data_IF_964373892798
#
_entry.id   IF_964373892798
#
_cell.length_a   1.000
_cell.length_b   1.000
_cell.length_c   1.000
_cell.angle_alpha   90.00
_cell.angle_beta   90.00
_cell.angle_gamma   90.00
#
_symmetry.space_group_name_H-M   'P 1'
#
loop_
_entity.id
_entity.type
_entity.pdbx_description
1 polymer ?
#
# COMPACT_ATOMS: atom_id res chain seq x y z
N UNK A 1 -33.79 25.48 -53.14
CA UNK A 1 -33.21 25.28 -51.81
C UNK A 1 -33.76 25.00 -50.41
N UNK A 2 -34.92 24.41 -50.83
CA UNK A 2 -35.53 24.14 -49.57
C UNK A 2 -35.55 22.88 -48.77
N UNK A 3 -34.94 22.05 -49.46
CA UNK A 3 -34.77 20.48 -49.19
C UNK A 3 -33.51 20.16 -47.54
N UNK A 4 -32.47 21.00 -48.12
CA UNK A 4 -31.28 21.17 -47.47
C UNK A 4 -32.00 21.73 -45.85
N UNK A 5 -32.11 22.16 -45.55
CA UNK A 5 -32.81 22.83 -44.35
C UNK A 5 -34.12 21.72 -43.64
N UNK A 6 -34.37 20.74 -44.50
CA UNK A 6 -35.60 20.29 -43.54
C UNK A 6 -34.84 18.58 -43.32
N UNK A 7 -33.32 18.47 -43.69
CA UNK A 7 -32.65 17.71 -43.15
C UNK A 7 -31.49 17.74 -42.42
N UNK A 8 -31.37 19.29 -41.66
CA UNK A 8 -30.69 20.00 -40.41
C UNK A 8 -31.92 20.14 -39.40
N UNK A 9 -33.27 19.97 -39.42
CA UNK A 9 -34.26 20.30 -38.38
C UNK A 9 -34.08 19.27 -37.46
N UNK A 10 -33.66 18.02 -38.28
CA UNK A 10 -34.30 16.37 -37.59
C UNK A 10 -32.95 16.09 -36.98
N UNK A 11 -32.01 16.93 -37.35
CA UNK A 11 -30.73 16.70 -36.18
C UNK A 11 -30.49 17.06 -34.91
N UNK A 12 -31.77 17.67 -35.06
CA UNK A 12 -31.25 19.02 -33.65
C UNK A 12 -32.32 18.08 -32.45
N UNK A 13 -32.91 17.58 -32.94
CA UNK A 13 -33.80 16.49 -31.64
C UNK A 13 -32.97 15.11 -31.16
N UNK A 14 -32.58 14.66 -31.97
CA UNK A 14 -31.53 13.47 -31.86
C UNK A 14 -30.43 14.21 -30.59
N UNK A 15 -29.88 15.10 -31.06
CA UNK A 15 -28.72 15.61 -30.72
C UNK A 15 -29.00 15.91 -29.16
N UNK A 16 -29.95 16.78 -29.39
CA UNK A 16 -30.57 17.31 -27.77
C UNK A 16 -30.84 16.31 -26.96
N UNK A 17 -31.53 14.51 -27.62
CA UNK A 17 -31.97 13.30 -27.08
C UNK A 17 -30.49 12.80 -26.22
N UNK A 18 -29.60 12.73 -27.29
CA UNK A 18 -28.50 12.40 -26.84
C UNK A 18 -27.76 13.11 -25.48
N UNK A 19 -28.13 14.44 -25.77
CA UNK A 19 -27.75 15.41 -24.06
C UNK A 19 -27.97 14.70 -23.42
N UNK A 20 -29.21 15.01 -23.75
CA UNK A 20 -30.40 13.99 -21.95
C UNK A 20 -30.28 13.03 -21.86
N UNK A 21 -29.49 12.01 -22.38
CA UNK A 21 -29.00 10.74 -21.67
C UNK A 21 -27.82 10.58 -21.37
N UNK A 22 -26.96 11.75 -21.03
CA UNK A 22 -25.66 11.73 -20.51
C UNK A 22 -25.95 11.64 -19.55
N UNK A 23 -26.73 12.30 -18.39
CA UNK A 23 -27.25 12.36 -17.11
C UNK A 23 -27.61 10.97 -16.49
N UNK A 24 -28.05 10.18 -17.06
CA UNK A 24 -28.70 8.73 -16.74
C UNK A 24 -27.51 7.96 -17.16
N UNK A 25 -26.53 7.95 -17.88
CA UNK A 25 -25.31 6.77 -18.03
C UNK A 25 -24.61 7.19 -17.03
N UNK A 26 -24.98 8.16 -15.61
CA UNK A 26 -23.87 8.45 -14.29
C UNK A 26 -24.70 7.28 -13.71
N UNK A 27 -25.21 6.08 -13.75
CA UNK A 27 -25.97 5.00 -12.80
C UNK A 27 -24.76 4.75 -12.19
N UNK A 28 -24.68 5.38 -10.87
CA UNK A 28 -23.83 4.78 -9.50
C UNK A 28 -22.78 3.46 -10.04
N UNK A 29 -21.93 3.52 -10.36
CA UNK A 29 -20.83 2.35 -10.44
C UNK A 29 -20.87 2.64 -8.63
N UNK A 30 -21.32 1.37 -8.17
CA UNK A 30 -20.48 1.91 -6.89
C UNK A 30 -19.44 1.27 -6.65
N UNK A 31 -18.69 2.46 -6.18
CA UNK A 31 -16.90 2.30 -5.80
C UNK A 31 -16.64 0.96 -5.01
N UNK A 32 -15.90 0.21 -5.52
CA UNK A 32 -15.86 -1.61 -4.43
C UNK A 32 -15.11 -0.55 -3.21
N UNK A 33 -16.00 -0.71 -2.10
CA UNK A 33 -15.35 -0.23 -0.39
C UNK A 33 -14.89 -1.63 -0.24
N UNK A 34 -13.32 -1.13 0.17
CA UNK A 34 -12.85 -2.34 0.77
C UNK A 34 -13.41 -2.76 2.09
N UNK A 35 -14.03 -4.02 2.54
CA UNK A 35 -14.86 -4.52 3.30
C UNK A 35 -13.75 -5.42 4.19
N UNK A 36 -12.95 -5.68 3.90
CA UNK A 36 -11.67 -6.69 4.77
C UNK A 36 -10.66 -6.02 4.96
N UNK A 37 -10.09 -6.43 5.43
CA UNK A 37 -8.72 -6.78 6.21
C UNK A 37 -7.62 -7.08 4.83
N UNK A 38 -8.16 -7.75 3.91
CA UNK A 38 -7.41 -8.24 2.89
C UNK A 38 -7.43 -6.84 1.58
N UNK A 39 -8.16 -6.62 1.42
CA UNK A 39 -8.16 -5.25 0.27
C UNK A 39 -8.13 -4.09 0.71
N UNK A 40 -8.15 -4.33 2.45
CA UNK A 40 -7.09 -2.89 2.51
C UNK A 40 -5.78 -2.89 2.38
N UNK A 41 -5.28 -4.48 2.58
CA UNK A 41 -3.92 -4.64 2.72
C UNK A 41 -3.12 -4.55 0.84
N UNK A 42 -4.12 -4.77 0.08
CA UNK A 42 -3.76 -4.58 -1.20
C UNK A 42 -3.77 -3.31 -2.09
N UNK A 43 -5.06 -2.09 -0.67
CA UNK A 43 -4.66 -0.86 -1.35
C UNK A 43 -3.23 0.10 -0.79
N UNK A 44 -3.12 -0.67 0.29
CA UNK A 44 -1.64 -0.17 0.82
C UNK A 44 -0.42 -0.92 0.03
N UNK A 45 -0.70 -1.52 -0.82
CA UNK A 45 0.71 -2.35 -1.81
C UNK A 45 0.33 -1.33 -2.98
N UNK A 46 -0.87 -1.39 -3.37
CA UNK A 46 -0.89 -0.40 -4.79
C UNK A 46 -0.20 1.26 -4.27
N UNK A 47 -0.63 1.30 -3.61
CA UNK A 47 -0.41 2.58 -2.83
C UNK A 47 0.78 3.18 -2.89
N UNK A 48 1.96 2.09 -2.36
CA UNK A 48 3.24 1.83 -2.36
C UNK A 48 3.93 2.09 -3.63
N UNK A 49 3.58 0.77 -4.78
CA UNK A 49 4.31 0.94 -5.78
C UNK A 49 3.53 2.65 -6.30
N UNK A 50 2.46 2.68 -6.18
CA UNK A 50 2.21 4.42 -7.13
C UNK A 50 3.02 5.33 -6.01
N UNK A 51 3.51 5.45 -5.07
CA UNK A 51 3.95 6.45 -4.54
C UNK A 51 5.75 5.84 -4.84
N UNK A 52 6.15 4.95 -4.78
CA UNK A 52 7.62 4.61 -5.25
C UNK A 52 7.94 5.45 -6.39
N UNK A 53 7.01 4.89 -8.00
CA UNK A 53 7.17 5.35 -9.16
C UNK A 53 7.51 6.72 -8.77
N UNK A 54 6.12 7.19 -8.28
CA UNK A 54 6.06 9.23 -8.26
C UNK A 54 7.25 9.50 -7.88
N UNK A 55 8.13 9.01 -7.01
CA UNK A 55 8.94 9.75 -6.07
C UNK A 55 10.35 9.45 -6.81
N UNK A 56 10.34 8.28 -7.05
CA UNK A 56 12.02 7.92 -8.03
C UNK A 56 11.80 8.02 -9.54
N UNK A 57 10.51 8.55 -10.36
CA UNK A 57 10.36 8.21 -11.00
C UNK A 57 10.88 7.90 -12.32
N UNK A 58 11.36 6.43 -12.13
CA UNK A 58 12.03 5.18 -13.37
C UNK A 58 11.91 5.25 -14.48
N UNK A 59 12.49 5.69 -15.58
CA UNK A 59 11.88 5.04 -16.82
C UNK A 59 11.44 3.90 -17.09
N UNK A 60 10.90 3.57 -18.19
CA UNK A 60 10.18 2.28 -18.57
C UNK A 60 11.02 0.98 -18.88
N UNK A 61 12.01 1.19 -18.91
CA UNK A 61 13.13 0.04 -18.23
C UNK A 61 13.45 -0.01 -17.08
N UNK A 62 13.87 1.02 -16.27
CA UNK A 62 14.25 0.66 -15.00
C UNK A 62 12.51 0.20 -14.10
N UNK A 63 11.52 0.45 -14.61
CA UNK A 63 10.56 0.18 -13.97
C UNK A 63 9.94 -1.40 -13.50
N UNK A 64 9.83 -2.32 -14.18
CA UNK A 64 10.33 -3.71 -13.78
C UNK A 64 10.86 -4.34 -13.04
N UNK A 65 12.28 -4.28 -12.85
CA UNK A 65 13.67 -4.74 -12.67
C UNK A 65 13.28 -3.68 -10.92
N UNK A 66 13.11 -2.39 -10.91
CA UNK A 66 12.97 -1.29 -9.59
C UNK A 66 11.71 -2.54 -8.83
N UNK A 67 10.94 -2.35 -9.50
CA UNK A 67 9.73 -2.46 -8.87
C UNK A 67 9.62 -4.00 -8.13
N UNK A 68 10.61 -5.45 -9.20
CA UNK A 68 11.15 -6.88 -8.28
C UNK A 68 11.84 -6.23 -7.56
N UNK A 69 12.22 -5.94 -7.19
CA UNK A 69 13.48 -6.09 -6.06
C UNK A 69 12.67 -5.01 -5.08
N UNK A 70 11.76 -4.00 -5.27
CA UNK A 70 11.20 -2.95 -4.12
C UNK A 70 10.31 -4.30 -3.29
N UNK A 71 9.84 -5.47 -4.37
CA UNK A 71 8.20 -6.33 -3.75
C UNK A 71 9.21 -7.51 -3.19
N UNK A 72 10.64 -7.37 -3.08
CA UNK A 72 11.75 -8.74 -2.43
C UNK A 72 12.14 -7.60 -0.99
N UNK A 73 12.58 -6.68 -1.10
CA UNK A 73 12.71 -5.52 0.18
C UNK A 73 11.47 -5.61 1.01
N UNK A 74 10.55 -5.08 0.59
CA UNK A 74 8.98 -5.32 1.35
C UNK A 74 8.90 -6.98 2.04
N UNK A 75 9.02 -7.84 0.94
CA UNK A 75 8.60 -9.26 1.80
C UNK A 75 9.82 -9.79 2.76
N UNK A 76 10.96 -8.97 2.70
CA UNK A 76 12.24 -9.06 3.80
C UNK A 76 11.69 -8.54 4.48
N UNK A 77 11.10 -7.20 4.63
CA UNK A 77 11.22 -6.26 5.75
C UNK A 77 9.82 -7.47 6.82
N UNK A 78 9.71 -7.53 6.05
CA UNK A 78 7.79 -8.30 6.92
C UNK A 78 8.53 -9.96 7.32
N UNK A 79 9.07 -10.64 6.57
CA UNK A 79 9.47 -11.65 7.88
C UNK A 79 10.25 -11.35 8.78
N UNK A 80 11.09 -10.05 8.69
CA UNK A 80 12.24 -9.87 9.82
C UNK A 80 11.34 -9.25 10.85
N UNK A 81 10.00 -8.47 10.51
CA UNK A 81 9.13 -8.13 11.51
C UNK A 81 8.41 -8.90 12.10
N UNK A 82 8.34 -10.76 11.34
CA UNK A 82 7.87 -12.09 12.40
C UNK A 82 8.70 -12.27 12.96
N UNK A 83 9.77 -12.82 12.84
CA UNK A 83 11.20 -13.48 13.36
C UNK A 83 11.42 -12.56 14.33
N UNK A 84 12.11 -11.24 14.00
CA UNK A 84 12.07 -10.30 15.25
C UNK A 84 11.44 -10.56 16.40
N UNK A 85 9.81 -10.28 16.18
CA UNK A 85 9.18 -10.45 17.12
C UNK A 85 8.72 -11.39 17.90
N UNK A 86 8.78 -12.46 16.98
CA UNK A 86 8.65 -13.86 17.67
C UNK A 86 10.25 -14.16 18.81
N UNK A 87 11.58 -13.99 18.30
CA UNK A 87 12.78 -13.96 19.18
C UNK A 87 13.08 -13.12 20.37
N UNK A 88 12.31 -11.81 20.14
CA UNK A 88 12.38 -11.39 21.20
C UNK A 88 10.93 -11.36 22.91
N UNK A 89 9.88 -12.40 22.00
CA UNK A 89 8.93 -12.58 22.90
C UNK A 89 9.43 -13.48 23.73
N UNK A 90 10.39 -14.51 22.73
CA UNK A 90 11.31 -15.74 23.52
C UNK A 90 11.68 -15.28 24.40
N UNK A 91 12.54 -14.55 24.33
CA UNK A 91 13.76 -13.72 25.24
C UNK A 91 13.16 -13.38 26.21
N UNK A 92 12.14 -12.86 26.05
CA UNK A 92 11.29 -11.65 27.39
C UNK A 92 10.79 -12.67 28.43
N UNK A 93 10.53 -13.75 27.60
CA UNK A 93 9.72 -15.23 28.28
C UNK A 93 10.73 -15.91 29.16
N UNK A 94 11.65 -16.33 28.74
CA UNK A 94 13.07 -16.95 29.53
C UNK A 94 13.61 -16.11 30.37
N UNK A 95 13.57 -15.08 30.26
CA UNK A 95 14.21 -14.24 31.09
C UNK A 95 13.25 -13.53 32.56
N UNK A 96 11.63 -14.07 32.53
CA UNK A 96 10.98 -13.71 33.36
C UNK A 96 10.98 -15.08 33.87
N UNK A 97 11.19 -16.17 33.29
CA UNK A 97 11.16 -18.48 34.08
C UNK A 97 12.06 -17.68 34.76
N UNK A 98 13.68 -16.90 35.27
CA UNK A 98 14.33 -17.03 36.13
C UNK A 98 15.40 -18.17 35.80
N UNK A 99 16.30 -18.21 34.97
CA UNK A 99 16.94 -19.09 34.60
C UNK A 99 18.41 -19.58 35.99
N UNK A 100 18.00 -19.80 36.94
CA UNK A 100 18.93 -20.15 38.11
C UNK A 100 19.71 -21.92 37.27
N UNK A 101 18.56 -22.05 36.49
CA UNK A 101 19.31 -23.79 36.19
C UNK A 101 20.24 -23.65 35.22
N UNK A 102 21.37 -24.41 34.76
CA UNK A 102 22.53 -24.47 34.15
C UNK A 102 22.08 -24.92 32.55
N UNK A 103 20.25 -25.70 32.53
CA UNK A 103 19.95 -26.04 31.62
C UNK A 103 18.71 -24.12 30.53
N UNK A 104 18.11 -23.92 31.88
CA UNK A 104 17.98 -22.29 31.50
C UNK A 104 18.32 -21.80 31.12
N UNK A 105 20.20 -21.33 31.36
CA UNK A 105 21.18 -20.71 30.90
C UNK A 105 21.39 -21.18 29.35
N UNK A 106 21.19 -22.52 29.07
CA UNK A 106 21.92 -22.69 27.71
C UNK A 106 20.86 -22.15 27.13
N UNK A 107 19.45 -22.32 27.70
CA UNK A 107 18.13 -21.93 26.54
C UNK A 107 18.30 -20.44 25.88
N UNK A 108 18.67 -19.88 26.75
CA UNK A 108 18.61 -18.32 26.96
C UNK A 108 19.79 -17.87 25.87
N UNK A 109 20.99 -18.73 25.64
CA UNK A 109 21.79 -18.42 25.09
C UNK A 109 21.57 -18.96 23.32
N UNK A 110 21.16 -19.80 23.41
CA UNK A 110 20.58 -20.42 22.03
C UNK A 110 19.67 -19.23 21.45
N UNK A 111 18.60 -18.50 22.16
CA UNK A 111 17.53 -17.69 22.23
C UNK A 111 18.51 -16.37 21.88
N UNK A 112 19.49 -16.02 22.37
CA UNK A 112 20.37 -15.16 22.23
C UNK A 112 21.14 -14.90 20.85
N UNK A 113 21.87 -16.53 20.71
CA UNK A 113 22.04 -16.84 19.31
C UNK A 113 21.29 -16.65 18.05
N UNK A 114 20.21 -17.15 18.30
CA UNK A 114 19.22 -17.03 17.20
C UNK A 114 18.41 -15.33 16.31
N UNK A 115 18.21 -15.01 18.00
CA UNK A 115 17.97 -13.69 17.50
C UNK A 115 19.17 -12.54 17.33
N UNK A 116 20.36 -12.98 17.27
CA UNK A 116 21.46 -12.05 16.63
C UNK A 116 21.16 -13.00 14.77
N UNK A 117 21.15 -14.32 14.59
CA UNK A 117 20.89 -14.84 13.28
C UNK A 117 20.31 -13.79 12.63
N UNK A 118 18.91 -13.49 13.21
CA UNK A 118 17.78 -12.63 12.77
C UNK A 118 18.09 -11.39 11.93
N UNK A 119 18.81 -10.61 12.58
CA UNK A 119 19.45 -9.75 12.75
C UNK A 119 20.48 -9.37 11.62
N UNK A 120 21.29 -10.15 11.31
CA UNK A 120 22.64 -10.39 10.59
C UNK A 120 21.80 -11.14 9.73
N UNK A 121 21.13 -11.58 9.47
CA UNK A 121 20.41 -12.13 7.72
C UNK A 121 19.50 -11.05 7.51
N UNK A 122 18.80 -10.24 8.08
CA UNK A 122 18.27 -8.99 8.06
C UNK A 122 18.87 -8.16 7.10
N UNK A 123 20.10 -7.86 8.04
CA UNK A 123 20.88 -6.70 7.38
C UNK A 123 22.16 -7.39 6.16
N UNK A 124 22.24 -8.17 6.07
CA UNK A 124 22.74 -8.76 5.03
C UNK A 124 22.47 -8.67 3.54
N UNK A 125 20.85 -9.39 3.94
CA UNK A 125 20.11 -9.32 2.79
C UNK A 125 19.63 -8.30 2.29
N UNK A 126 19.63 -7.31 3.10
CA UNK A 126 19.05 -5.88 2.76
C UNK A 126 20.15 -5.09 1.99
N UNK A 127 21.62 -5.30 2.67
CA UNK A 127 22.53 -4.92 1.84
C UNK A 127 22.53 -5.42 0.39
N UNK A 128 22.51 -6.69 0.02
CA UNK A 128 22.22 -7.17 -1.09
C UNK A 128 21.40 -6.75 -2.13
N UNK A 129 19.64 -6.32 -1.70
CA UNK A 129 18.93 -5.88 -1.96
C UNK A 129 19.42 -4.71 -2.18
N UNK A 130 19.74 -4.09 -1.88
CA UNK A 130 19.93 -2.36 -2.01
C UNK A 130 21.28 -2.26 -2.81
N UNK A 131 21.57 -3.10 -3.48
CA UNK A 131 23.28 -2.59 -3.90
C UNK A 131 22.56 -3.47 -5.50
N UNK A 132 21.42 -4.31 -5.71
CA UNK A 132 21.02 -4.91 -6.85
C UNK A 132 20.19 -3.79 -7.24
N UNK A 133 19.56 -2.76 -6.18
CA UNK A 133 18.33 -1.74 -6.76
C UNK A 133 19.38 -0.57 -7.30
N UNK A 134 20.59 -0.27 -6.57
CA UNK A 134 21.50 0.95 -7.19
C UNK A 134 21.86 0.31 -8.51
N UNK A 135 21.81 -0.27 -9.06
CA UNK A 135 22.94 -0.89 -9.81
C UNK A 135 21.67 -0.70 -11.70
N UNK A 136 20.08 -0.67 -10.67
CA UNK A 136 19.18 -0.30 -11.80
C UNK A 136 18.41 1.31 -11.78
N UNK A 137 19.10 2.24 -10.39
CA UNK A 137 18.54 3.48 -10.58
C UNK A 137 20.11 4.04 -10.92
N UNK A 138 19.74 5.54 -11.37
CA UNK A 138 20.70 6.35 -11.56
C UNK A 138 21.26 7.24 -9.49
N UNK A 139 22.46 7.76 -9.62
CA UNK A 139 22.50 8.63 -8.39
C UNK A 139 21.63 8.96 -7.98
N UNK A 140 20.62 10.32 -8.95
CA UNK A 140 19.42 10.70 -8.42
C UNK A 140 18.40 10.25 -7.64
N UNK A 141 18.41 9.36 -8.86
CA UNK A 141 17.18 7.94 -8.91
C UNK A 141 17.40 6.83 -7.17
N UNK A 142 18.65 6.86 -6.78
CA UNK A 142 18.95 6.43 -5.74
C UNK A 142 18.58 7.63 -4.32
N UNK A 143 18.80 8.23 -4.43
CA UNK A 143 18.71 9.55 -3.26
C UNK A 143 17.48 9.61 -3.36
N UNK A 144 16.25 9.67 -4.63
CA UNK A 144 15.30 9.71 -4.05
C UNK A 144 14.52 8.44 -3.69
N UNK A 145 15.13 6.89 -4.11
CA UNK A 145 14.87 5.94 -3.11
C UNK A 145 15.09 6.00 -1.92
N UNK A 146 16.35 6.04 -1.58
CA UNK A 146 16.59 6.48 -0.06
C UNK A 146 15.54 7.15 0.53
N UNK A 147 15.30 8.37 0.49
CA UNK A 147 14.32 9.51 0.90
C UNK A 147 13.06 9.04 1.12
N UNK A 148 12.41 8.05 -0.18
CA UNK A 148 11.22 7.30 -0.14
C UNK A 148 11.06 6.75 1.05
N UNK A 149 12.32 6.06 0.96
CA UNK A 149 12.24 4.56 2.19
C UNK A 149 12.00 4.75 3.53
N UNK A 150 12.44 6.32 3.68
CA UNK A 150 12.90 6.73 5.31
C UNK A 150 11.21 7.36 5.85
N UNK A 151 11.06 8.27 4.47
CA UNK A 151 9.81 9.23 4.93
C UNK A 151 8.18 8.73 4.64
N UNK A 152 8.62 7.49 3.54
CA UNK A 152 7.02 6.88 3.16
C UNK A 152 6.12 6.49 4.32
N UNK A 153 6.81 5.62 5.25
CA UNK A 153 5.70 4.53 6.12
C UNK A 153 5.03 6.03 7.00
N UNK A 154 5.48 6.85 7.10
CA UNK A 154 4.37 8.54 8.20
C UNK A 154 3.55 9.03 6.63
N UNK A 155 3.97 8.58 5.96
CA UNK A 155 3.01 9.63 4.91
C UNK A 155 1.94 8.53 4.64
N UNK A 156 1.96 6.78 4.27
CA UNK A 156 1.72 6.16 4.23
C UNK A 156 0.31 5.67 5.46
N UNK A 157 0.72 5.72 6.45
CA UNK A 157 -0.29 6.39 8.00
C UNK A 157 -0.85 6.79 7.76
N UNK A 158 -0.59 8.08 7.35
CA UNK A 158 -1.06 9.74 7.33
C UNK A 158 -2.60 9.57 6.36
N UNK A 159 -1.70 8.92 5.25
CA UNK A 159 -2.84 8.56 4.08
C UNK A 159 -4.26 7.72 4.28
N UNK A 160 -3.84 6.55 4.71
CA UNK A 160 -4.39 5.56 5.42
C UNK A 160 -5.55 5.90 6.85
N UNK A 161 -5.12 6.56 7.24
CA UNK A 161 -5.60 7.38 8.42
C UNK A 161 -7.20 8.41 7.85
N UNK A 162 -6.58 8.67 6.62
CA UNK A 162 -7.49 9.53 6.30
C UNK A 162 -8.64 9.37 5.39
N UNK A 163 -8.12 8.34 4.57
CA UNK A 163 -8.96 7.31 3.67
C UNK A 163 -9.89 6.79 4.51
N UNK A 164 -9.40 6.05 6.13
CA UNK A 164 -10.61 5.53 6.90
C UNK A 164 -11.74 6.68 7.68
N UNK A 165 -11.04 7.55 8.26
CA UNK A 165 -11.96 8.67 8.52
C UNK A 165 -12.54 8.85 7.48
N UNK A 166 -12.66 9.52 6.09
CA UNK A 166 -13.43 9.87 4.70
C UNK A 166 -14.56 8.58 4.56
N UNK A 167 -14.10 7.10 4.63
CA UNK A 167 -15.05 5.94 5.14
C UNK A 167 -15.96 6.53 6.12
N UNK A 168 -15.35 6.45 7.34
CA UNK A 168 -16.46 6.53 8.69
C UNK A 168 -17.10 8.10 8.39
N UNK A 169 -17.08 9.25 7.51
CA UNK A 169 -17.68 10.23 7.59
C UNK A 169 -18.74 9.86 6.62
N UNK A 170 -18.81 8.91 5.27
CA UNK A 170 -19.83 8.68 4.60
C UNK A 170 -20.88 7.87 4.67
N UNK A 171 -20.38 6.50 6.19
CA UNK A 171 -21.31 5.83 6.52
C UNK A 171 -21.88 6.65 7.11
N UNK A 172 -21.41 7.68 8.29
CA UNK A 172 -22.43 8.72 8.62
C UNK A 172 -23.51 9.37 8.08
N UNK A 173 -23.62 10.03 6.94
CA UNK A 173 -24.12 11.06 6.15
C UNK A 173 -25.17 9.76 4.96
N UNK A 174 -25.10 8.56 5.16
CA UNK A 174 -25.71 7.38 4.57
C UNK A 174 -26.73 6.82 5.46
N UNK A 175 -26.20 7.13 6.71
CA UNK A 175 -27.72 6.73 7.85
C UNK A 175 -28.70 7.78 8.63
N UNK A 176 -28.14 9.28 8.08
CA UNK A 176 -28.68 9.68 8.56
C UNK A 176 -29.58 10.43 7.16
N UNK A 177 -29.40 10.12 5.70
CA UNK A 177 -30.12 10.17 4.63
C UNK A 177 -31.03 8.87 4.74
N UNK A 178 -30.57 7.51 5.35
CA UNK A 178 -31.48 6.48 5.03
C UNK A 178 -32.34 6.70 6.07
N UNK A 179 -32.21 7.74 7.30
CA UNK A 179 -33.25 7.79 8.23
C UNK A 179 -34.17 9.21 8.36
N UNK A 180 -34.35 10.00 6.96
CA UNK A 180 -35.01 11.37 7.03
C UNK A 180 -35.45 10.82 5.61
N UNK A 181 -35.55 9.55 5.23
CA UNK A 181 -36.20 9.11 4.02
C UNK A 181 -37.23 8.17 4.55
N UNK A 182 -37.55 7.72 5.87
CA UNK A 182 -38.39 6.96 6.12
C UNK A 182 -39.31 7.88 7.58
N UNK A 183 -39.44 9.34 7.46
CA UNK A 183 -40.51 9.86 7.71
C UNK A 183 -41.11 10.75 7.09
#
# INVERSE_FOLDING_TARGET
MKRRYLLLLSVIPVVLALVFLIPFLKADTPSPRPTTSSELAELVETLKIWKLVDAVSPTAEQKLPLLTQFNRLEKLKMQYRREHRQSMNQLKQLQTATPDSQAGIAELQTALTHHSEVENGFIAERQKIMAEIDQILTVEQQAQFILFTYSYRQELRKALQTLIAVQEQGKTTDILAAKSVIR
#
